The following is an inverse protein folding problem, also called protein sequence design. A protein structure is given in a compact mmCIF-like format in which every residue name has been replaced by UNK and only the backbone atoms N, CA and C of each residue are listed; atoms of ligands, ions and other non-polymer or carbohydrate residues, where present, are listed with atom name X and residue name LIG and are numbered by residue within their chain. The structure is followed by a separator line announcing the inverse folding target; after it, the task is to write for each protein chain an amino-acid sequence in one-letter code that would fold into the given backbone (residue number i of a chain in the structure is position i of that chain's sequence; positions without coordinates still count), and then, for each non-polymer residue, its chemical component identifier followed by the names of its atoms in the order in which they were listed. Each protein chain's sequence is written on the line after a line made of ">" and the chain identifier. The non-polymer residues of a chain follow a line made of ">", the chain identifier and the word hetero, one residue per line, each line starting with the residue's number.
data_IF_306595950852
#
_entry.id   IF_306595950852
#
_cell.length_a   1.000
_cell.length_b   1.000
_cell.length_c   1.000
_cell.angle_alpha   90.00
_cell.angle_beta   90.00
_cell.angle_gamma   90.00
#
_symmetry.space_group_name_H-M   'P 1'
#
loop_
_entity.id
_entity.type
_entity.pdbx_description
1 polymer ?
#
# COMPACT_ATOMS: atom_id res chain seq x y z
N UNK A 1 16.53 17.92 12.00
CA UNK A 1 16.15 16.74 11.85
C UNK A 1 17.02 15.48 12.38
N UNK A 2 16.16 14.95 13.46
CA UNK A 2 16.60 13.84 14.39
C UNK A 2 16.06 12.82 13.51
N UNK A 3 16.44 11.58 12.71
CA UNK A 3 15.27 11.46 11.93
C UNK A 3 14.55 10.41 11.93
N UNK A 4 13.64 9.93 11.69
CA UNK A 4 12.65 8.77 12.08
C UNK A 4 13.94 7.28 12.29
N UNK A 5 14.76 7.22 12.13
CA UNK A 5 15.79 5.73 12.20
C UNK A 5 16.35 5.95 13.61
N UNK A 6 16.62 7.00 14.47
CA UNK A 6 17.21 7.57 15.68
C UNK A 6 15.45 7.16 16.55
N UNK A 7 14.48 7.65 16.38
CA UNK A 7 13.61 7.49 16.97
C UNK A 7 13.30 5.52 17.37
N UNK A 8 12.95 4.99 16.39
CA UNK A 8 13.20 3.73 16.19
C UNK A 8 14.23 3.19 16.69
N UNK A 9 15.04 3.39 16.84
CA UNK A 9 16.69 2.48 17.84
C UNK A 9 16.37 3.40 19.30
N UNK A 10 15.94 4.33 19.63
CA UNK A 10 15.36 4.59 21.04
C UNK A 10 14.42 3.86 21.40
N UNK A 11 13.86 3.26 21.14
CA UNK A 11 12.47 2.97 21.55
C UNK A 11 12.46 2.05 22.54
N UNK A 12 12.19 1.92 23.85
CA UNK A 12 12.79 1.45 24.98
C UNK A 12 11.68 0.36 25.21
N UNK A 13 10.57 -0.26 24.41
CA UNK A 13 9.64 -0.54 24.37
C UNK A 13 10.06 -2.20 24.80
N UNK A 14 9.33 -2.99 26.21
CA UNK A 14 8.98 -4.01 26.43
C UNK A 14 8.50 -4.93 25.31
N UNK A 15 8.67 -6.14 25.29
CA UNK A 15 7.68 -6.95 24.25
C UNK A 15 7.58 -6.21 23.13
N UNK A 16 8.47 -5.46 22.39
CA UNK A 16 7.73 -4.99 20.91
C UNK A 16 7.70 -6.52 19.91
N UNK A 17 6.55 -6.14 19.43
CA UNK A 17 6.11 -7.19 18.42
C UNK A 17 6.15 -6.86 17.41
N UNK A 18 6.16 -5.25 17.04
CA UNK A 18 5.83 -5.18 15.42
C UNK A 18 6.57 -3.39 15.36
N UNK A 19 7.45 -3.13 14.03
CA UNK A 19 8.16 -2.22 13.80
C UNK A 19 7.62 -2.08 12.14
N UNK A 20 7.02 -0.86 12.13
CA UNK A 20 6.77 0.24 11.12
C UNK A 20 7.67 1.22 10.84
N UNK A 21 8.53 1.32 9.90
CA UNK A 21 9.33 2.60 9.57
C UNK A 21 9.37 2.83 7.92
N UNK A 22 8.22 3.91 8.16
CA UNK A 22 8.07 4.59 6.75
C UNK A 22 8.83 5.67 6.57
N UNK A 23 9.40 5.88 5.67
CA UNK A 23 10.69 7.52 5.51
C UNK A 23 12.08 6.90 6.70
N UNK A 24 12.04 5.40 6.35
CA UNK A 24 13.34 5.31 7.13
C UNK A 24 14.37 5.19 6.44
N UNK A 25 14.86 5.99 5.24
CA UNK A 25 15.80 5.60 4.46
C UNK A 25 17.05 5.56 4.94
N UNK A 26 17.63 6.23 6.16
CA UNK A 26 18.67 6.31 6.70
C UNK A 26 18.77 5.35 7.74
N UNK A 27 18.08 4.30 7.95
CA UNK A 27 18.36 3.38 8.68
C UNK A 27 19.08 2.22 8.17
N UNK A 28 20.55 1.69 9.50
CA UNK A 28 21.61 1.24 8.68
C UNK A 28 21.60 -0.12 9.45
N UNK A 29 22.65 -0.95 8.80
CA UNK A 29 22.41 -2.47 10.01
C UNK A 29 23.05 -2.47 11.06
N UNK A 30 23.55 -1.20 11.83
CA UNK A 30 23.72 -0.83 13.24
C UNK A 30 22.64 -0.79 13.58
N UNK A 31 21.85 0.39 13.51
CA UNK A 31 20.73 0.73 13.71
C UNK A 31 19.70 -0.72 13.40
N UNK A 32 19.79 -1.59 12.92
CA UNK A 32 18.37 -2.75 12.79
C UNK A 32 19.38 -3.74 13.71
N UNK A 33 20.61 -3.99 13.89
CA UNK A 33 20.87 -5.25 14.74
C UNK A 33 20.94 -4.62 16.48
N UNK A 34 20.65 -3.18 16.84
CA UNK A 34 20.40 -3.07 17.89
C UNK A 34 18.93 -3.33 18.77
N UNK A 35 18.40 -3.54 17.29
CA UNK A 35 16.72 -3.33 17.41
C UNK A 35 16.41 -4.66 17.54
N UNK A 36 17.07 -5.69 16.85
CA UNK A 36 16.86 -6.92 16.46
C UNK A 36 17.45 -7.77 17.85
N UNK A 37 18.61 -7.25 18.64
CA UNK A 37 19.71 -7.44 19.91
C UNK A 37 18.48 -7.27 20.94
N UNK A 38 17.62 -6.36 20.90
CA UNK A 38 16.45 -5.81 22.11
C UNK A 38 15.46 -6.33 22.16
N UNK A 39 15.23 -6.22 21.50
CA UNK A 39 13.54 -7.19 20.78
C UNK A 39 13.38 -8.31 20.02
N UNK A 40 13.78 -9.64 21.08
CA UNK A 40 13.44 -10.67 20.58
C UNK A 40 12.38 -11.45 20.23
N UNK A 41 10.99 -10.47 20.66
CA UNK A 41 9.81 -11.19 20.84
C UNK A 41 9.29 -10.33 18.99
N UNK A 42 10.17 -9.71 18.40
CA UNK A 42 9.48 -9.36 17.74
C UNK A 42 8.81 -9.96 16.17
N UNK A 43 7.47 -9.95 16.00
CA UNK A 43 7.01 -10.72 14.92
C UNK A 43 6.95 -10.22 13.87
N UNK A 44 6.53 -8.98 13.37
CA UNK A 44 6.71 -7.90 12.29
C UNK A 44 7.66 -6.98 11.96
N UNK A 45 8.32 -6.86 10.87
CA UNK A 45 9.08 -5.50 10.81
C UNK A 45 8.73 -5.02 9.34
N UNK A 46 8.61 -3.67 8.93
CA UNK A 46 8.43 -3.33 7.82
C UNK A 46 9.17 -1.77 7.40
N UNK A 47 10.10 -2.12 6.93
CA UNK A 47 10.84 -1.02 6.44
C UNK A 47 10.97 -0.39 4.81
N UNK A 48 9.85 0.44 4.47
CA UNK A 48 9.88 1.27 3.60
C UNK A 48 8.52 1.71 3.48
N UNK A 49 8.32 2.42 2.36
CA UNK A 49 8.36 2.47 1.19
C UNK A 49 9.36 2.89 0.49
N UNK A 50 10.11 3.81 0.95
CA UNK A 50 11.50 4.76 0.50
C UNK A 50 12.65 3.34 0.53
N UNK A 51 13.85 3.23 -0.62
CA UNK A 51 14.59 2.51 -0.49
C UNK A 51 15.51 2.53 1.00
N UNK A 52 15.48 1.25 1.47
CA UNK A 52 16.73 1.80 2.28
C UNK A 52 18.20 1.03 2.08
N UNK A 53 18.90 1.60 1.36
CA UNK A 53 20.10 1.34 0.87
C UNK A 53 20.99 1.00 1.64
N UNK A 54 21.56 1.71 2.82
CA UNK A 54 22.07 1.52 4.03
C UNK A 54 22.03 -0.05 4.82
N UNK A 55 20.96 -1.12 4.36
CA UNK A 55 20.78 -2.27 4.53
C UNK A 55 21.40 -3.04 3.82
N UNK A 56 22.33 -3.84 4.81
CA UNK A 56 22.67 -5.11 4.09
C UNK A 56 22.66 -6.78 4.29
N UNK A 57 22.92 -7.50 4.11
CA UNK A 57 22.85 -8.63 4.81
C UNK A 57 23.13 -9.14 6.39
N UNK A 58 23.85 -8.46 6.56
CA UNK A 58 24.70 -8.50 7.66
C UNK A 58 23.50 -7.93 8.80
N UNK A 59 22.65 -6.96 8.56
CA UNK A 59 21.75 -6.92 9.57
C UNK A 59 20.24 -7.59 9.40
N UNK A 60 20.37 -8.55 8.23
CA UNK A 60 19.18 -9.84 7.95
C UNK A 60 19.59 -10.83 9.08
N UNK A 61 21.25 -11.09 8.81
CA UNK A 61 21.73 -12.32 9.74
C UNK A 61 21.29 -11.45 10.68
N UNK A 62 21.45 -10.22 11.95
CA UNK A 62 21.50 -10.12 12.75
C UNK A 62 19.53 -10.43 13.72
N UNK A 63 19.12 -9.89 12.44
CA UNK A 63 17.32 -10.25 12.61
C UNK A 63 16.98 -11.68 13.01
N UNK A 64 17.34 -12.40 11.86
CA UNK A 64 17.34 -13.71 11.85
C UNK A 64 18.04 -14.56 13.86
N UNK A 65 18.85 -14.15 13.66
CA UNK A 65 19.66 -14.75 14.19
C UNK A 65 19.19 -14.26 15.92
N UNK A 66 18.41 -13.03 16.17
CA UNK A 66 17.85 -12.03 17.55
C UNK A 66 16.32 -12.66 17.28
N UNK A 67 15.53 -12.95 16.45
CA UNK A 67 14.19 -12.67 16.07
C UNK A 67 13.79 -14.16 16.09
N UNK A 68 13.43 -15.35 16.89
CA UNK A 68 13.01 -16.54 16.42
C UNK A 68 11.33 -16.12 16.15
N UNK A 69 11.19 -15.47 16.67
CA UNK A 69 9.76 -15.33 16.62
C UNK A 69 9.14 -14.47 14.94
N UNK A 70 9.89 -14.36 14.21
CA UNK A 70 9.46 -13.28 13.05
C UNK A 70 8.94 -14.00 12.11
N UNK A 71 7.45 -13.65 11.82
CA UNK A 71 6.81 -13.93 11.07
C UNK A 71 6.17 -12.87 9.70
N UNK A 72 6.98 -11.60 9.37
CA UNK A 72 6.60 -10.65 8.86
C UNK A 72 8.10 -9.60 8.69
N UNK A 73 8.56 -9.88 7.41
CA UNK A 73 9.94 -9.24 7.08
C UNK A 73 9.51 -8.75 5.89
N UNK A 74 9.42 -7.23 5.73
CA UNK A 74 9.22 -6.42 4.60
C UNK A 74 10.29 -5.31 4.46
N UNK A 75 11.01 -4.74 3.55
CA UNK A 75 12.64 -4.54 3.52
C UNK A 75 12.73 -3.91 1.81
N UNK A 76 12.38 -1.86 1.64
CA UNK A 76 12.71 -1.75 0.46
C UNK A 76 13.30 -1.61 0.02
N UNK A 77 14.19 -1.18 -0.99
CA UNK A 77 15.54 -1.01 -1.51
C UNK A 77 16.57 -1.55 -0.33
N UNK A 78 16.75 -3.01 0.15
CA UNK A 78 17.90 -3.47 0.54
C UNK A 78 19.21 -3.66 -0.59
N UNK A 79 20.21 -3.06 -0.65
CA UNK A 79 21.77 -2.98 -1.43
C UNK A 79 22.11 -4.64 -2.01
N UNK A 80 21.84 -5.94 -0.23
CA UNK A 80 22.38 -7.33 -0.72
C UNK A 80 21.00 -8.27 -0.26
N UNK A 81 20.82 -8.92 -0.04
CA UNK A 81 20.22 -10.17 0.40
C UNK A 81 20.70 -11.54 -0.10
N UNK A 82 21.91 -11.71 0.22
CA UNK A 82 22.42 -12.90 -0.20
C UNK A 82 22.33 -14.14 0.73
N UNK A 83 22.64 -15.31 0.05
CA UNK A 83 21.94 -16.76 0.40
C UNK A 83 22.84 -16.90 2.05
N UNK A 84 23.49 -16.66 2.28
CA UNK A 84 23.91 -17.11 4.13
C UNK A 84 22.77 -16.32 4.76
N UNK A 85 22.36 -14.72 4.47
CA UNK A 85 21.94 -14.00 5.25
C UNK A 85 19.98 -14.97 4.90
N UNK A 86 19.77 -15.23 4.03
CA UNK A 86 18.16 -15.75 3.56
C UNK A 86 18.30 -17.24 4.32
N UNK A 87 19.49 -17.72 4.15
CA UNK A 87 19.37 -19.47 4.88
C UNK A 87 19.72 -18.72 6.44
N UNK A 88 20.18 -18.03 6.84
CA UNK A 88 19.82 -17.81 8.25
C UNK A 88 18.27 -17.56 8.45
N UNK A 89 17.57 -16.63 8.10
CA UNK A 89 16.25 -16.42 7.73
C UNK A 89 15.50 -18.09 8.09
N UNK A 90 15.72 -19.22 7.30
CA UNK A 90 15.32 -20.40 6.83
C UNK A 90 15.15 -21.15 7.74
N UNK A 91 16.72 -20.82 9.03
CA UNK A 91 17.20 -21.81 9.67
C UNK A 91 16.40 -21.44 11.37
N UNK A 92 16.62 -20.01 11.82
CA UNK A 92 15.85 -19.65 13.20
C UNK A 92 14.89 -19.03 12.71
N UNK A 93 14.68 -18.19 11.78
CA UNK A 93 12.77 -17.86 11.62
C UNK A 93 11.95 -18.61 10.86
N UNK A 94 11.75 -20.11 11.72
CA UNK A 94 10.80 -20.78 10.85
C UNK A 94 9.28 -20.42 11.07
N UNK A 95 9.12 -19.83 11.47
CA UNK A 95 7.56 -19.45 11.34
C UNK A 95 7.36 -17.94 10.85
N UNK A 96 8.38 -17.54 9.89
CA UNK A 96 8.91 -16.65 8.34
C UNK A 96 8.09 -16.81 7.36
N UNK A 97 6.19 -16.14 7.72
CA UNK A 97 5.36 -16.10 6.36
C UNK A 97 5.44 -15.58 5.67
N UNK A 98 5.72 -14.55 5.95
CA UNK A 98 5.70 -13.10 4.77
C UNK A 98 7.36 -12.68 4.54
N UNK A 99 7.69 -12.59 3.07
CA UNK A 99 8.93 -11.79 2.99
C UNK A 99 8.78 -10.55 1.95
N UNK A 100 8.90 -9.96 1.68
CA UNK A 100 9.33 -8.88 0.93
C UNK A 100 10.88 -7.94 0.97
N UNK A 101 10.96 -8.33 -0.18
CA UNK A 101 12.68 -7.51 -0.74
C UNK A 101 12.06 -6.72 -1.82
N UNK A 102 11.91 -5.37 -1.86
CA UNK A 102 10.80 -4.84 -2.95
C UNK A 102 12.53 -3.98 -3.73
N UNK A 103 11.98 -3.72 -5.20
CA UNK A 103 13.01 -2.45 -5.05
C UNK A 103 14.84 -3.15 -4.89
N UNK A 104 14.98 -3.87 -4.62
CA UNK A 104 16.33 -4.77 -4.27
C UNK A 104 17.14 -5.51 -5.58
N UNK A 105 18.47 -5.23 -5.46
CA UNK A 105 19.55 -5.42 -6.59
C UNK A 105 19.98 -7.17 -6.90
N UNK A 106 20.39 -7.35 -5.63
CA UNK A 106 21.59 -8.51 -5.44
C UNK A 106 20.96 -9.43 -4.25
N UNK A 107 19.43 -10.07 -4.79
CA UNK A 107 19.32 -11.44 -3.73
C UNK A 107 19.46 -12.59 -4.25
N UNK A 108 19.86 -13.25 -3.53
CA UNK A 108 19.96 -14.88 -3.63
C UNK A 108 19.04 -15.68 -4.09
N UNK A 109 18.07 -15.69 -5.57
CA UNK A 109 17.16 -16.27 -5.71
C UNK A 109 16.87 -17.70 -5.45
N UNK A 110 18.31 -18.23 -5.38
CA UNK A 110 18.14 -19.79 -4.69
C UNK A 110 17.49 -20.04 -3.59
N UNK A 111 18.67 -18.87 -3.08
CA UNK A 111 18.06 -19.21 -0.96
C UNK A 111 16.69 -18.93 -0.75
N UNK A 112 15.84 -18.12 -1.40
CA UNK A 112 14.67 -17.38 -1.53
C UNK A 112 13.80 -18.88 -1.39
N UNK A 113 14.01 -20.23 -2.07
CA UNK A 113 13.61 -21.04 -2.28
C UNK A 113 13.79 -21.55 -0.98
N UNK A 114 14.32 -21.82 -0.31
CA UNK A 114 14.82 -22.23 0.98
C UNK A 114 13.43 -22.35 2.19
N UNK A 115 12.84 -20.85 2.00
CA UNK A 115 11.87 -20.65 3.03
C UNK A 115 10.87 -21.38 3.04
N UNK A 116 10.83 -22.55 3.30
CA UNK A 116 9.62 -23.30 3.57
C UNK A 116 8.22 -22.78 4.06
N UNK A 117 8.15 -22.06 5.06
CA UNK A 117 7.19 -21.94 5.96
C UNK A 117 7.04 -20.41 4.87
N UNK A 118 7.03 -19.82 3.92
CA UNK A 118 6.84 -18.73 3.25
C UNK A 118 5.43 -18.68 2.86
N UNK A 119 4.28 -17.84 3.31
CA UNK A 119 2.77 -17.66 2.17
C UNK A 119 3.21 -17.06 1.30
N UNK A 120 3.47 -16.01 1.29
CA UNK A 120 3.65 -14.91 0.10
C UNK A 120 5.15 -14.25 0.21
N UNK A 121 5.60 -14.22 -0.50
CA UNK A 121 6.71 -13.62 -1.06
C UNK A 121 6.26 -12.48 -2.44
N UNK A 122 7.19 -11.35 -2.36
CA UNK A 122 7.35 -10.13 -2.98
C UNK A 122 9.28 -9.98 -3.57
N UNK A 123 9.26 -9.80 -4.22
CA UNK A 123 10.50 -9.26 -5.27
C UNK A 123 10.27 -8.48 -6.01
N UNK A 124 8.98 -7.59 -6.28
CA UNK A 124 8.54 -6.50 -6.81
C UNK A 124 9.83 -5.34 -7.12
N UNK A 125 10.31 -4.74 -8.69
CA UNK A 125 11.13 -3.71 -8.46
C UNK A 125 12.53 -4.09 -8.28
N UNK A 126 12.84 -5.58 -8.38
CA UNK A 126 13.88 -6.28 -7.70
C UNK A 126 14.42 -5.98 -9.71
N UNK A 127 15.76 -6.48 -9.85
CA UNK A 127 16.59 -6.38 -11.11
C UNK A 127 17.11 -7.59 -10.58
N UNK A 128 18.17 -8.32 -12.06
CA UNK A 128 18.98 -9.24 -12.04
C UNK A 128 18.67 -10.91 -11.96
N UNK A 129 17.17 -11.11 -11.35
CA UNK A 129 16.63 -12.15 -11.21
C UNK A 129 16.72 -13.55 -12.72
N UNK A 130 17.11 -14.12 -12.23
CA UNK A 130 17.65 -15.55 -12.90
C UNK A 130 16.41 -16.45 -12.96
N UNK A 131 15.12 -15.95 -13.69
CA UNK A 131 13.80 -16.47 -13.75
C UNK A 131 13.89 -18.02 -14.18
N UNK A 132 15.25 -18.68 -15.05
CA UNK A 132 15.31 -20.18 -15.20
C UNK A 132 15.24 -20.74 -13.67
N UNK A 133 16.04 -20.60 -13.04
CA UNK A 133 16.54 -20.77 -11.64
C UNK A 133 15.05 -20.99 -10.58
N UNK A 134 14.54 -19.05 -10.41
CA UNK A 134 13.72 -18.97 -9.75
C UNK A 134 12.66 -19.94 -10.05
N UNK A 135 12.09 -19.92 -11.34
CA UNK A 135 11.10 -20.83 -11.32
C UNK A 135 10.71 -22.36 -11.06
N UNK A 136 11.81 -22.49 -11.21
CA UNK A 136 12.59 -24.23 -10.06
C UNK A 136 12.23 -23.97 -9.36
N UNK A 137 12.99 -23.59 -7.98
CA UNK A 137 12.65 -23.48 -6.47
C UNK A 137 11.76 -22.82 -6.34
N UNK A 138 11.07 -21.76 -6.25
CA UNK A 138 10.10 -21.31 -6.11
C UNK A 138 8.69 -21.96 -6.40
N UNK A 139 8.69 -22.47 -7.44
CA UNK A 139 7.76 -23.82 -7.81
C UNK A 139 7.58 -25.20 -6.77
N UNK A 140 8.74 -25.10 -5.77
CA UNK A 140 8.38 -26.13 -4.86
C UNK A 140 7.92 -25.46 -3.59
N UNK A 141 7.94 -24.51 -3.58
CA UNK A 141 7.85 -24.01 -1.84
C UNK A 141 6.57 -24.81 -1.36
N UNK A 142 6.41 -25.08 -0.46
CA UNK A 142 5.47 -26.31 -0.28
C UNK A 142 4.11 -24.97 0.62
N UNK A 143 4.20 -24.21 1.19
CA UNK A 143 3.35 -23.54 1.56
C UNK A 143 3.05 -22.06 0.77
N UNK A 144 3.73 -21.56 -0.42
CA UNK A 144 3.57 -20.32 -1.14
C UNK A 144 2.10 -20.13 -1.33
N UNK A 145 1.40 -19.38 -1.13
CA UNK A 145 -0.12 -18.85 -2.17
C UNK A 145 -0.26 -17.65 -2.79
N UNK A 146 0.75 -16.74 -2.59
CA UNK A 146 1.14 -16.07 -3.03
C UNK A 146 2.57 -15.38 -3.22
N UNK A 147 2.61 -14.77 -4.70
CA UNK A 147 3.83 -14.41 -5.70
C UNK A 147 3.79 -13.33 -6.32
N UNK A 148 4.71 -12.23 -5.85
CA UNK A 148 4.80 -10.53 -6.20
C UNK A 148 5.86 -10.41 -7.30
N UNK A 149 5.96 -10.69 -8.47
CA UNK A 149 7.32 -10.57 -9.28
C UNK A 149 6.63 -9.23 -10.22
N UNK A 150 6.01 -8.07 -9.73
CA UNK A 150 5.88 -6.93 -10.49
C UNK A 150 6.84 -5.85 -10.89
N UNK A 151 6.81 -5.64 -11.63
CA UNK A 151 8.20 -4.54 -12.40
C UNK A 151 9.30 -5.30 -11.89
N UNK A 152 8.91 -6.09 -12.58
CA UNK A 152 10.62 -7.20 -12.64
C UNK A 152 11.22 -7.77 -14.27
N UNK A 153 11.55 -8.58 -14.57
CA UNK A 153 12.01 -8.85 -16.38
C UNK A 153 11.51 -10.29 -16.25
N UNK A 154 10.75 -10.77 -15.44
CA UNK A 154 9.86 -12.31 -15.50
C UNK A 154 10.03 -12.34 -16.93
N UNK A 155 9.87 -13.55 -17.34
CA UNK A 155 9.87 -14.29 -18.94
C UNK A 155 8.33 -15.35 -18.54
N UNK A 156 7.80 -15.30 -19.20
CA UNK A 156 6.63 -16.25 -19.72
C UNK A 156 6.52 -17.84 -19.76
N UNK A 157 7.82 -18.31 -19.69
CA UNK A 157 8.45 -19.90 -18.98
C UNK A 157 8.29 -19.85 -16.86
N UNK A 158 8.75 -18.86 -16.72
CA UNK A 158 8.30 -18.76 -15.04
C UNK A 158 7.22 -18.62 -14.88
N UNK A 159 6.21 -17.72 -15.19
CA UNK A 159 4.77 -17.49 -14.82
C UNK A 159 3.98 -18.88 -15.50
N UNK A 160 4.40 -19.59 -16.56
CA UNK A 160 3.42 -20.43 -16.66
C UNK A 160 4.12 -21.65 -15.97
N UNK A 161 5.23 -21.84 -15.36
CA UNK A 161 5.88 -22.91 -14.88
C UNK A 161 5.17 -22.54 -13.04
N UNK A 162 4.94 -21.57 -12.59
CA UNK A 162 4.31 -21.19 -11.20
C UNK A 162 2.84 -21.24 -11.50
N UNK A 163 2.47 -21.16 -12.11
CA UNK A 163 0.74 -21.30 -12.47
C UNK A 163 0.51 -22.67 -12.99
N UNK A 164 1.20 -23.48 -13.31
CA UNK A 164 1.46 -25.17 -13.74
C UNK A 164 1.80 -26.27 -12.68
N UNK A 165 3.12 -25.92 -11.94
CA UNK A 165 3.61 -26.70 -10.98
C UNK A 165 3.62 -26.49 -9.36
N UNK A 166 3.56 -25.23 -8.89
CA UNK A 166 3.25 -24.51 -7.91
C UNK A 166 1.79 -25.56 -7.78
N UNK A 167 2.03 -26.06 -6.06
CA UNK A 167 0.93 -26.99 -5.53
C UNK A 167 0.02 -25.76 -5.07
N UNK A 168 0.36 -25.05 -4.37
CA UNK A 168 -0.92 -24.02 -3.11
C UNK A 168 -0.82 -22.50 -3.71
N UNK A 169 -0.20 -22.21 -4.77
CA UNK A 169 -0.15 -20.66 -5.12
C UNK A 169 -1.17 -20.62 -6.09
N UNK A 170 -1.91 -19.44 -5.14
CA UNK A 170 -3.46 -19.09 -5.90
C UNK A 170 -3.24 -17.64 -6.68
N UNK A 171 -2.15 -16.96 -6.05
CA UNK A 171 -2.40 -15.29 -6.69
C UNK A 171 -0.86 -15.07 -7.04
N UNK A 172 -0.66 -14.83 -8.17
CA UNK A 172 0.82 -14.64 -9.09
C UNK A 172 0.48 -12.89 -9.26
N UNK A 173 1.33 -12.18 -8.59
CA UNK A 173 1.02 -10.84 -9.44
C UNK A 173 2.25 -9.82 -10.14
N UNK A 174 2.23 -10.03 -11.29
CA UNK A 174 2.86 -9.26 -11.85
C UNK A 174 2.63 -8.44 -13.04
N UNK A 175 2.54 -7.14 -12.38
CA UNK A 175 2.05 -6.22 -12.61
C UNK A 175 3.42 -4.91 -13.17
N UNK A 176 3.17 -4.31 -14.30
CA UNK A 176 4.07 -3.37 -15.30
C UNK A 176 5.54 -4.45 -15.36
N UNK A 177 5.19 -5.76 -15.69
CA UNK A 177 5.84 -6.67 -16.49
C UNK A 177 6.54 -6.63 -17.94
N UNK A 178 7.30 -6.40 -18.41
CA UNK A 178 7.30 -6.40 -19.72
C UNK A 178 7.57 -7.52 -21.06
N UNK A 179 7.06 -8.84 -20.36
CA UNK A 179 6.18 -9.79 -20.77
C UNK A 179 4.89 -10.09 -21.47
N UNK A 180 4.29 -8.94 -20.46
CA UNK A 180 2.77 -8.85 -20.91
C UNK A 180 2.44 -8.01 -21.87
N UNK A 181 3.60 -6.75 -22.11
CA UNK A 181 3.32 -5.64 -23.28
C UNK A 181 3.21 -6.00 -24.48
N UNK A 182 3.00 -7.17 -25.27
CA UNK A 182 2.77 -7.90 -26.66
C UNK A 182 1.53 -7.89 -26.61
N UNK A 183 1.06 -8.67 -27.64
CA UNK A 183 -0.07 -9.26 -28.04
C UNK A 183 0.28 -10.87 -27.82
N UNK A 184 -0.03 -10.92 -26.61
CA UNK A 184 -0.21 -12.40 -26.08
C UNK A 184 -1.86 -12.82 -26.28
N UNK A 185 -2.32 -13.64 -26.42
CA UNK A 185 -3.32 -14.29 -26.32
C UNK A 185 -3.75 -13.99 -24.80
N UNK A 186 -4.02 -13.19 -24.29
CA UNK A 186 -4.24 -13.06 -23.02
C UNK A 186 -5.59 -13.97 -22.26
N UNK A 187 -6.06 -14.94 -23.30
CA UNK A 187 -7.58 -15.59 -22.81
C UNK A 187 -6.72 -16.98 -22.33
N UNK A 188 -5.74 -17.46 -22.89
CA UNK A 188 -5.10 -18.85 -22.67
C UNK A 188 -4.20 -18.34 -20.81
N UNK A 189 -4.09 -17.36 -20.76
CA UNK A 189 -3.75 -17.55 -18.92
C UNK A 189 -4.50 -17.00 -17.89
N UNK A 190 -5.80 -17.10 -17.86
CA UNK A 190 -6.94 -16.82 -17.21
C UNK A 190 -7.42 -17.99 -16.54
N UNK A 191 -7.57 -18.96 -16.84
CA UNK A 191 -7.84 -20.27 -16.55
C UNK A 191 -7.09 -21.18 -16.22
N UNK A 192 -6.62 -21.39 -15.12
CA UNK A 192 -5.62 -22.63 -14.30
C UNK A 192 -6.56 -22.79 -13.21
N UNK A 193 -7.23 -23.64 -13.18
CA UNK A 193 -8.48 -24.31 -11.66
C UNK A 193 -8.17 -23.62 -11.16
N UNK A 194 -8.50 -22.43 -9.95
CA UNK A 194 -8.37 -21.73 -8.90
C UNK A 194 -7.09 -20.57 -8.69
N UNK A 195 -6.45 -20.35 -9.54
CA UNK A 195 -5.53 -19.94 -9.82
C UNK A 195 -5.86 -18.63 -10.07
N UNK A 196 -5.19 -17.46 -9.74
CA UNK A 196 -5.54 -15.99 -9.99
C UNK A 196 -4.01 -15.34 -10.83
N UNK A 197 -3.79 -15.09 -12.04
CA UNK A 197 -3.07 -13.92 -12.42
C UNK A 197 -3.18 -12.48 -12.75
N UNK A 198 -2.59 -11.44 -11.77
CA UNK A 198 -2.89 -10.23 -12.04
C UNK A 198 -1.37 -9.62 -12.84
N UNK A 199 -2.25 -8.74 -13.68
CA UNK A 199 -1.45 -8.07 -14.71
C UNK A 199 -1.26 -6.68 -15.08
N UNK A 200 -0.80 -5.79 -15.52
CA UNK A 200 -0.91 -4.67 -16.28
C UNK A 200 -2.19 -4.41 -17.25
N UNK A 201 -2.52 -5.72 -17.84
CA UNK A 201 -3.19 -6.26 -19.44
C UNK A 201 -4.67 -6.80 -19.18
N UNK A 202 -4.56 -7.53 -17.50
CA UNK A 202 -5.48 -7.94 -16.99
C UNK A 202 -6.96 -7.39 -16.70
N UNK A 203 -8.36 -7.31 -16.68
CA UNK A 203 -9.09 -6.67 -16.18
C UNK A 203 -9.24 -7.40 -14.02
N UNK A 204 -8.27 -6.62 -13.66
CA UNK A 204 -7.36 -6.93 -11.80
C UNK A 204 -9.24 -7.94 -11.50
N UNK A 205 -10.11 -7.35 -11.46
CA UNK A 205 -11.43 -7.49 -11.10
C UNK A 205 -11.95 -8.94 -11.30
N UNK A 206 -11.71 -9.29 -13.16
CA UNK A 206 -12.02 -10.51 -12.98
C UNK A 206 -11.07 -11.65 -12.77
N UNK A 207 -9.60 -11.28 -12.10
CA UNK A 207 -8.62 -11.98 -11.72
C UNK A 207 -9.05 -11.99 -10.57
N UNK A 208 -9.45 -11.13 -9.52
CA UNK A 208 -9.55 -11.23 -7.97
C UNK A 208 -11.66 -11.98 -7.64
N UNK A 209 -12.30 -11.86 -9.24
CA UNK A 209 -13.71 -11.84 -9.07
C UNK A 209 -13.35 -13.74 -8.98
N UNK A 210 -12.09 -14.91 -10.03
CA UNK A 210 -11.97 -16.37 -10.08
C UNK A 210 -11.37 -16.82 -8.66
N UNK A 211 -10.83 -15.79 -7.90
CA UNK A 211 -11.12 -16.63 -6.58
C UNK A 211 -12.00 -17.35 -5.74
N UNK A 212 -13.31 -16.88 -6.22
CA UNK A 212 -14.50 -17.11 -5.56
C UNK A 212 -15.42 -17.60 -6.61
N UNK A 213 -15.10 -18.15 -7.69
CA UNK A 213 -15.98 -18.62 -8.84
C UNK A 213 -15.75 -19.94 -8.85
N UNK A 214 -16.55 -20.71 -7.52
CA UNK A 214 -16.51 -22.01 -8.06
C UNK A 214 -18.23 -22.50 -8.60
N UNK A 215 -18.82 -21.58 -8.64
CA UNK A 215 -20.61 -21.29 -9.41
C UNK A 215 -20.91 -20.17 -9.61
N UNK A 216 -20.71 -19.35 -10.04
CA UNK A 216 -21.23 -18.03 -10.38
C UNK A 216 -21.02 -17.37 -11.98
N UNK A 217 -22.26 -17.39 -12.42
CA UNK A 217 -22.44 -16.80 -13.98
C UNK A 217 -21.91 -15.04 -13.51
N UNK A 218 -21.80 -14.10 -12.84
CA UNK A 218 -21.94 -12.91 -12.25
C UNK A 218 -21.11 -12.27 -11.36
N UNK A 219 -20.26 -11.48 -11.85
CA UNK A 219 -19.06 -10.74 -10.67
C UNK A 219 -20.29 -9.72 -9.82
N UNK A 220 -21.02 -9.69 -9.66
CA UNK A 220 -22.48 -9.10 -8.94
C UNK A 220 -22.22 -9.70 -7.64
N UNK A 221 -22.35 -11.18 -7.90
CA UNK A 221 -22.52 -12.15 -6.48
C UNK A 221 -21.85 -12.59 -5.98
N UNK A 222 -20.19 -12.31 -6.39
CA UNK A 222 -19.25 -13.04 -5.86
C UNK A 222 -18.97 -12.18 -4.64
N UNK A 223 -19.51 -10.79 -4.13
CA UNK A 223 -19.66 -9.77 -3.62
C UNK A 223 -20.50 -10.06 -2.29
N UNK A 224 -21.71 -10.36 -2.26
CA UNK A 224 -22.48 -10.92 -1.42
C UNK A 224 -22.30 -12.00 -0.74
N UNK A 225 -21.53 -13.09 -1.55
CA UNK A 225 -21.06 -14.20 -1.06
C UNK A 225 -20.05 -14.05 0.09
N UNK A 226 -19.45 -13.01 -0.37
CA UNK A 226 -18.37 -12.44 0.77
C UNK A 226 -18.90 -11.96 2.07
N UNK A 227 -19.70 -11.33 1.91
CA UNK A 227 -20.59 -10.76 3.53
C UNK A 227 -21.23 -11.87 3.90
N UNK A 228 -21.81 -12.53 3.29
CA UNK A 228 -22.15 -14.35 3.85
C UNK A 228 -21.55 -15.15 4.27
N UNK A 229 -19.86 -15.25 3.47
CA UNK A 229 -18.99 -15.85 4.40
C UNK A 229 -18.54 -15.54 5.83
N UNK A 230 -18.21 -14.41 5.39
CA UNK A 230 -18.06 -13.50 6.84
C UNK A 230 -18.38 -14.04 8.19
N UNK A 231 -19.72 -14.39 8.17
CA UNK A 231 -20.44 -14.41 9.17
C UNK A 231 -20.45 -16.06 9.88
N UNK A 232 -19.88 -16.78 8.85
CA UNK A 232 -19.91 -18.62 8.57
C UNK A 232 -18.52 -19.12 9.24
N UNK A 233 -17.43 -18.69 8.62
CA UNK A 233 -16.41 -19.94 8.97
C UNK A 233 -15.20 -19.48 9.90
N UNK A 234 -14.26 -20.37 10.07
CA UNK A 234 -13.50 -20.29 11.04
C UNK A 234 -12.01 -20.49 10.77
N UNK A 235 -11.84 -20.19 9.47
CA UNK A 235 -10.79 -20.62 9.24
C UNK A 235 -10.39 -19.16 8.09
N UNK A 236 -10.78 -18.17 8.15
CA UNK A 236 -10.87 -17.00 7.28
C UNK A 236 -9.84 -16.28 7.77
N UNK A 237 -8.35 -16.69 8.70
CA UNK A 237 -6.68 -16.25 8.66
C UNK A 237 -5.90 -15.91 7.01
N UNK A 238 -6.08 -17.15 6.59
CA UNK A 238 -5.38 -17.58 5.60
C UNK A 238 -5.84 -16.86 4.38
N UNK A 239 -6.91 -16.60 4.21
CA UNK A 239 -7.68 -16.25 2.87
C UNK A 239 -7.61 -14.72 2.64
N UNK A 240 -8.03 -13.98 3.78
CA UNK A 240 -7.55 -12.55 4.51
C UNK A 240 -6.14 -12.19 3.93
N UNK A 241 -5.40 -12.92 4.46
CA UNK A 241 -4.19 -12.79 4.17
C UNK A 241 -3.77 -12.17 3.00
N UNK A 242 -4.14 -13.31 2.14
CA UNK A 242 -3.58 -13.35 0.54
C UNK A 242 -4.95 -12.17 -0.25
N UNK A 243 -5.51 -12.28 -0.03
CA UNK A 243 -6.93 -10.62 -0.03
C UNK A 243 -6.19 -9.56 -0.20
N UNK A 244 -5.65 -9.26 1.32
CA UNK A 244 -4.64 -8.46 1.90
C UNK A 244 -3.80 -7.94 0.73
N UNK A 245 -2.85 -8.80 0.62
CA UNK A 245 -1.92 -8.72 -0.27
C UNK A 245 -1.75 -8.22 -1.31
N UNK A 246 -2.70 -9.22 -2.39
CA UNK A 246 -3.46 -8.76 -3.63
C UNK A 246 -3.81 -7.32 -3.46
N UNK A 247 -4.12 -6.52 -2.81
CA UNK A 247 -4.91 -5.48 -2.39
C UNK A 247 -3.62 -4.22 -2.27
N UNK A 248 -2.64 -4.84 -1.12
CA UNK A 248 -1.76 -3.91 -0.79
C UNK A 248 -0.86 -3.85 -1.92
N UNK A 249 -0.09 -5.00 -3.04
CA UNK A 249 0.41 -5.25 -4.25
C UNK A 249 -0.12 -4.38 -5.85
N UNK A 250 -1.59 -3.98 -5.41
CA UNK A 250 -2.29 -2.96 -6.18
C UNK A 250 -2.02 -1.81 -5.99
N UNK A 251 -2.00 -1.50 -4.77
CA UNK A 251 -2.09 -0.46 -3.86
C UNK A 251 -0.77 0.33 -4.28
N UNK A 252 0.30 -0.49 -3.83
CA UNK A 252 1.89 -0.29 -3.96
C UNK A 252 2.13 -0.04 -5.69
N UNK A 253 1.18 -0.44 -6.22
CA UNK A 253 1.70 -0.85 -7.73
C UNK A 253 1.12 0.74 -8.39
N UNK A 254 -0.08 1.19 -7.89
CA UNK A 254 -0.59 2.71 -7.72
C UNK A 254 -0.48 3.63 -7.26
N UNK A 255 0.92 3.51 -6.59
CA UNK A 255 2.12 4.24 -5.98
C UNK A 255 3.36 3.94 -6.91
N UNK A 256 3.32 5.10 -7.86
CA UNK A 256 4.81 4.99 -8.47
C UNK A 256 5.85 6.78 -7.57
N UNK A 257 7.10 5.41 -7.06
CA UNK A 257 8.09 6.58 -6.63
C UNK A 257 8.73 7.05 -7.72
N UNK A 258 8.33 7.81 -8.90
CA UNK A 258 9.00 8.79 -9.63
C UNK A 258 8.60 10.00 -9.54
N UNK A 259 9.60 10.78 -9.50
CA UNK A 259 9.95 11.96 -9.48
C UNK A 259 9.29 13.05 -10.15
N UNK A 260 8.63 12.43 -11.21
CA UNK A 260 7.67 12.57 -12.05
C UNK A 260 6.20 12.56 -11.76
N UNK A 261 5.46 12.72 -10.36
CA UNK A 261 4.68 12.42 -10.36
C UNK A 261 3.22 12.24 -11.42
N UNK A 262 2.82 11.82 -12.24
CA UNK A 262 2.59 11.19 -13.48
C UNK A 262 1.71 9.87 -13.52
N UNK A 263 0.51 10.09 -13.06
CA UNK A 263 -0.29 8.44 -12.67
C UNK A 263 -0.63 8.30 -14.35
N UNK A 264 0.18 7.18 -14.68
CA UNK A 264 0.42 6.56 -16.15
C UNK A 264 -0.95 6.90 -16.78
N UNK A 265 -1.93 7.70 -18.01
CA UNK A 265 -2.88 7.61 -18.20
C UNK A 265 -3.42 6.05 -18.54
N UNK A 266 -2.90 5.22 -18.71
CA UNK A 266 -3.09 3.50 -19.40
C UNK A 266 -3.53 2.97 -17.77
N UNK A 267 -3.13 3.07 -16.60
CA UNK A 267 -3.32 2.40 -15.60
C UNK A 267 -4.87 3.15 -14.99
N UNK A 268 -4.72 4.34 -14.82
CA UNK A 268 -6.07 4.90 -14.55
C UNK A 268 -6.97 4.37 -15.37
N UNK A 269 -7.39 4.10 -16.54
CA UNK A 269 -8.14 3.50 -17.77
C UNK A 269 -8.42 1.62 -17.63
N UNK A 270 -7.58 1.14 -17.27
CA UNK A 270 -7.38 -0.15 -16.70
C UNK A 270 -7.88 -0.55 -15.20
N UNK A 271 -8.03 0.18 -14.48
CA UNK A 271 -8.96 0.62 -12.91
C UNK A 271 -10.46 0.68 -13.28
N UNK A 272 -10.41 1.73 -14.29
CA UNK A 272 -12.08 2.60 -14.70
C UNK A 272 -13.08 0.98 -15.85
N UNK A 273 -11.83 0.47 -16.11
CA UNK A 273 -12.35 -0.74 -17.28
C UNK A 273 -13.26 -1.50 -16.11
N UNK A 274 -12.83 -2.05 -14.73
CA UNK A 274 -13.71 -3.33 -14.23
C UNK A 274 -13.80 -2.94 -12.61
N UNK A 275 -14.70 -3.03 -12.03
CA UNK A 275 -15.03 -2.78 -10.36
C UNK A 275 -13.29 -2.70 -9.30
N UNK A 276 -12.91 -1.99 -10.15
CA UNK A 276 -11.24 -2.17 -9.55
C UNK A 276 -11.59 -0.74 -8.58
N UNK A 277 -12.19 0.08 -9.06
CA UNK A 277 -12.53 0.93 -7.89
C UNK A 277 -13.71 0.64 -6.39
N UNK A 278 -14.53 0.21 -6.72
CA UNK A 278 -15.41 -0.66 -5.87
C UNK A 278 -14.15 -1.73 -4.58
N UNK A 279 -13.65 -2.51 -5.26
CA UNK A 279 -12.70 -3.26 -4.43
C UNK A 279 -11.84 -2.01 -3.84
N UNK A 280 -10.96 -1.09 -4.45
CA UNK A 280 -9.99 -0.53 -3.30
C UNK A 280 -10.78 0.14 -2.64
N UNK A 281 -12.22 0.95 -2.76
CA UNK A 281 -13.42 0.92 -1.83
C UNK A 281 -13.85 0.40 -1.05
N UNK A 282 -13.49 -1.47 -1.06
CA UNK A 282 -14.43 -1.91 -0.02
C UNK A 282 -12.83 -2.36 1.29
N UNK A 283 -11.44 -1.93 0.61
CA UNK A 283 -10.65 -2.45 0.95
C UNK A 283 -10.02 -1.20 1.98
N UNK A 284 -10.76 0.06 1.49
CA UNK A 284 -10.91 1.18 2.59
C UNK A 284 -11.73 1.28 3.64
N UNK A 285 -12.64 0.02 3.65
CA UNK A 285 -13.26 -0.44 4.86
C UNK A 285 -12.99 -1.16 5.63
N UNK A 286 -12.00 -1.85 5.14
CA UNK A 286 -10.98 -3.11 6.59
C UNK A 286 -11.24 -2.24 8.11
N UNK A 287 -10.90 -3.38 9.02
CA UNK A 287 -10.73 -2.75 9.78
C UNK A 287 -9.29 -2.78 10.36
N UNK A 288 -8.02 -3.13 9.27
CA UNK A 288 -7.09 -3.08 9.41
C UNK A 288 -6.24 -2.03 8.79
N UNK A 289 -5.78 -1.12 10.07
CA UNK A 289 -5.28 0.34 9.65
C UNK A 289 -4.35 0.46 8.61
N UNK A 290 -3.43 -0.51 8.19
CA UNK A 290 -2.48 -0.89 7.65
C UNK A 290 -3.45 -0.76 5.66
N UNK A 291 -4.05 -1.51 5.36
CA UNK A 291 -5.21 -1.80 5.01
C UNK A 291 -5.78 -0.29 4.06
N UNK A 292 -6.49 -0.23 4.91
CA UNK A 292 -6.83 1.38 5.13
C UNK A 292 -6.26 2.38 4.57
N UNK A 293 -4.78 2.50 4.95
CA UNK A 293 -4.10 3.40 4.34
C UNK A 293 -3.28 3.49 2.86
N UNK A 294 -3.30 1.74 3.25
CA UNK A 294 -2.87 1.56 1.24
C UNK A 294 -3.77 1.89 0.82
N UNK A 295 -4.68 0.98 0.65
CA UNK A 295 -6.46 1.75 -0.16
C UNK A 295 -6.76 3.16 -0.24
N UNK A 296 -6.67 3.71 0.93
CA UNK A 296 -6.80 5.66 0.38
C UNK A 296 -5.54 6.00 -0.15
N UNK A 297 -4.56 5.78 0.38
CA UNK A 297 -3.28 5.62 -1.13
C UNK A 297 -3.37 6.07 -2.14
N UNK A 298 -3.80 4.09 -2.44
CA UNK A 298 -3.91 4.44 -3.99
C UNK A 298 -5.30 5.29 -4.16
N UNK A 299 -6.28 4.94 -3.65
CA UNK A 299 -7.18 6.13 -4.62
C UNK A 299 -7.07 7.61 -4.47
N UNK A 300 -6.49 8.03 -3.44
CA UNK A 300 -5.87 9.09 -3.67
C UNK A 300 -4.75 9.34 -4.86
N UNK A 301 -3.92 8.43 -5.33
CA UNK A 301 -3.13 8.56 -6.61
C UNK A 301 -3.83 8.79 -7.84
N UNK A 302 -4.75 7.61 -7.82
CA UNK A 302 -5.49 7.03 -9.20
C UNK A 302 -6.21 8.78 -8.91
N UNK A 303 -6.83 9.50 -7.90
CA UNK A 303 -8.24 10.19 -7.92
C UNK A 303 -7.30 11.85 -8.52
N UNK A 304 -6.30 11.69 -9.07
CA UNK A 304 -5.75 12.52 -9.72
C UNK A 304 -5.90 13.19 -11.26
N UNK A 305 -6.07 11.78 -12.17
CA UNK A 305 -6.73 11.69 -13.24
C UNK A 305 -8.54 12.40 -12.68
N UNK A 306 -9.13 12.91 -13.68
CA UNK A 306 -10.45 13.91 -13.50
C UNK A 306 -11.54 12.48 -13.47
N UNK A 307 -11.29 11.78 -14.69
CA UNK A 307 -12.56 10.56 -15.28
C UNK A 307 -11.92 9.55 -13.94
N UNK A 308 -10.75 9.28 -13.16
CA UNK A 308 -11.15 8.07 -11.88
C UNK A 308 -11.78 9.04 -10.55
N UNK A 309 -11.48 9.75 -10.60
CA UNK A 309 -12.09 11.16 -9.31
C UNK A 309 -13.52 11.42 -9.40
N UNK A 310 -14.24 11.51 -10.50
CA UNK A 310 -15.76 11.09 -10.87
C UNK A 310 -16.43 9.66 -10.83
N UNK A 311 -14.94 8.70 -10.86
CA UNK A 311 -15.76 7.52 -11.18
C UNK A 311 -15.92 6.98 -9.52
N UNK A 312 -14.41 7.29 -8.54
CA UNK A 312 -14.79 6.94 -7.25
C UNK A 312 -16.03 7.98 -6.48
N UNK A 313 -16.37 9.05 -6.75
CA UNK A 313 -17.50 9.66 -6.15
C UNK A 313 -18.47 9.27 -6.61
N UNK A 314 -18.55 8.58 -7.72
CA UNK A 314 -20.27 7.74 -8.56
C UNK A 314 -20.07 6.70 -7.42
N UNK A 315 -18.96 6.10 -7.05
CA UNK A 315 -18.96 4.90 -6.25
C UNK A 315 -18.84 5.17 -4.88
N UNK A 316 -18.97 6.16 -4.36
CA UNK A 316 -19.53 6.55 -2.61
C UNK A 316 -18.25 6.72 -1.85
N UNK A 317 -16.84 6.99 -2.75
CA UNK A 317 -15.61 6.71 -2.17
C UNK A 317 -15.71 7.95 -1.18
N UNK A 318 -16.23 9.20 -1.80
CA UNK A 318 -16.02 10.54 -0.82
C UNK A 318 -16.47 10.07 0.62
N UNK A 319 -17.86 9.41 1.06
CA UNK A 319 -18.03 9.01 2.02
C UNK A 319 -17.16 8.20 2.92
N UNK A 320 -16.75 7.40 2.39
CA UNK A 320 -15.52 6.81 2.83
C UNK A 320 -14.17 7.19 3.36
N UNK A 321 -13.81 7.94 2.42
CA UNK A 321 -12.67 8.84 2.48
C UNK A 321 -12.65 9.71 3.70
N UNK A 322 -13.96 10.98 3.27
CA UNK A 322 -14.11 12.11 4.56
C UNK A 322 -14.87 10.89 6.07
N UNK A 323 -14.90 9.68 6.02
CA UNK A 323 -14.96 8.54 7.21
C UNK A 323 -13.57 8.41 8.09
N UNK A 324 -12.67 7.88 6.70
CA UNK A 324 -11.25 7.76 7.10
C UNK A 324 -10.59 8.75 7.97
N UNK A 325 -10.79 9.91 7.03
CA UNK A 325 -9.80 10.94 7.65
C UNK A 325 -10.15 11.34 9.38
N UNK A 326 -11.22 10.64 9.59
CA UNK A 326 -11.75 11.20 11.32
C UNK A 326 -10.75 9.73 12.12
N UNK A 327 -9.95 8.99 11.63
CA UNK A 327 -9.26 7.58 11.95
C UNK A 327 -8.39 8.43 12.80
N UNK A 328 -8.05 7.45 14.06
CA UNK A 328 -6.90 7.55 15.08
C UNK A 328 -5.95 7.54 14.45
N UNK A 329 -5.82 6.63 13.92
CA UNK A 329 -4.39 6.50 12.95
C UNK A 329 -4.28 7.60 12.22
N UNK A 330 -2.88 8.31 11.78
CA UNK A 330 -2.37 9.18 11.41
C UNK A 330 -2.43 8.69 9.39
N UNK A 331 -1.20 7.97 9.56
CA UNK A 331 -1.22 7.47 8.38
C UNK A 331 -2.94 7.34 7.78
N UNK A 332 -3.28 6.79 8.21
CA UNK A 332 -5.26 6.44 7.40
C UNK A 332 -5.24 7.70 6.93
N UNK A 333 -5.11 8.73 8.27
CA UNK A 333 -6.02 10.22 7.86
C UNK A 333 -5.40 10.91 7.10
N UNK A 334 -4.06 10.75 6.93
CA UNK A 334 -3.26 11.47 6.03
C UNK A 334 -3.38 11.04 4.66
N UNK A 335 -3.65 9.87 4.22
CA UNK A 335 -3.76 9.60 2.89
C UNK A 335 -5.20 9.84 2.67
N UNK A 336 -6.42 9.66 3.39
CA UNK A 336 -7.63 10.06 3.57
C UNK A 336 -7.23 11.43 3.15
N UNK A 337 -7.04 12.53 3.71
CA UNK A 337 -7.14 13.86 3.20
C UNK A 337 -6.35 14.09 1.97
N UNK A 338 -5.15 13.39 1.72
CA UNK A 338 -4.93 13.39 0.41
C UNK A 338 -6.22 12.56 -0.96
N UNK A 339 -6.65 11.86 -0.36
CA UNK A 339 -7.87 11.46 -1.74
C UNK A 339 -8.60 12.91 -1.53
N UNK A 340 -9.10 13.16 -0.49
CA UNK A 340 -10.26 14.73 -0.57
C UNK A 340 -9.80 15.94 -1.20
N UNK A 341 -8.25 15.92 -0.87
CA UNK A 341 -7.51 17.31 -2.24
C UNK A 341 -7.44 16.99 -3.14
N UNK A 342 -7.56 15.71 -3.72
CA UNK A 342 -7.35 15.27 -5.23
C UNK A 342 -8.66 15.82 -5.96
N UNK A 343 -10.28 14.95 -4.92
CA UNK A 343 -11.71 15.27 -5.50
C UNK A 343 -11.83 16.85 -5.27
N UNK A 344 -11.56 17.42 -4.50
CA UNK A 344 -11.69 18.55 -4.31
C UNK A 344 -11.31 19.72 -5.06
N UNK A 345 -10.87 19.12 -5.93
CA UNK A 345 -10.38 20.18 -7.44
C UNK A 345 -11.06 20.30 -8.42
N UNK A 346 -12.03 19.09 -8.32
CA UNK A 346 -13.35 19.18 -9.04
C UNK A 346 -14.93 19.74 -8.73
N UNK A 347 -14.92 20.81 -9.03
CA UNK A 347 -16.18 21.58 -8.40
C UNK A 347 -17.39 20.70 -8.24
N UNK A 348 -17.40 20.02 -9.07
CA UNK A 348 -18.68 18.84 -8.97
C UNK A 348 -18.72 18.09 -7.75
N UNK A 349 -17.60 17.93 -7.12
CA UNK A 349 -17.27 16.58 -6.04
C UNK A 349 -17.47 17.78 -4.67
N UNK A 350 -16.85 19.05 -4.94
CA UNK A 350 -16.88 20.03 -3.72
C UNK A 350 -18.23 19.87 -2.71
N UNK A 351 -19.63 19.93 -3.20
CA UNK A 351 -20.71 19.67 -2.63
C UNK A 351 -20.56 18.18 -1.83
N UNK A 352 -20.77 16.87 -2.21
CA UNK A 352 -20.56 16.13 -1.81
C UNK A 352 -19.79 15.74 -0.75
N UNK A 353 -18.41 16.15 -1.32
CA UNK A 353 -17.50 16.04 0.26
C UNK A 353 -17.61 16.85 1.68
N UNK A 354 -18.14 18.00 1.51
CA UNK A 354 -19.24 18.74 2.09
C UNK A 354 -20.16 18.18 3.22
N UNK A 355 -20.87 17.67 2.31
CA UNK A 355 -22.28 16.88 2.72
C UNK A 355 -22.00 15.56 3.73
N UNK A 356 -20.78 14.57 3.09
CA UNK A 356 -20.10 13.85 4.12
C UNK A 356 -19.54 14.14 4.87
N UNK A 357 -19.35 15.50 5.82
CA UNK A 357 -18.96 15.75 6.60
C UNK A 357 -17.44 16.03 6.48
N UNK A 358 -16.47 16.10 5.43
CA UNK A 358 -15.15 16.04 5.06
C UNK A 358 -14.94 17.50 5.47
N UNK A 359 -15.32 18.72 5.48
CA UNK A 359 -15.02 20.02 6.19
C UNK A 359 -14.77 19.54 7.20
N UNK A 360 -15.63 19.32 8.20
CA UNK A 360 -15.23 19.19 9.59
C UNK A 360 -14.44 18.39 9.90
N UNK A 361 -13.97 17.19 9.22
CA UNK A 361 -13.11 15.78 9.38
C UNK A 361 -11.52 16.66 9.29
N UNK A 362 -11.26 17.59 8.23
CA UNK A 362 -10.11 18.29 7.52
C UNK A 362 -9.99 19.54 8.39
N UNK A 363 -10.87 19.85 9.20
CA UNK A 363 -10.77 21.06 10.35
C UNK A 363 -10.21 20.31 11.84
N UNK A 364 -10.42 19.23 12.33
CA UNK A 364 -10.62 18.18 13.01
C UNK A 364 -9.03 17.95 12.92
N UNK A 365 -8.65 17.57 11.71
CA UNK A 365 -7.47 16.90 12.05
C UNK A 365 -6.36 18.02 12.16
N UNK A 366 -6.36 19.74 11.76
CA UNK A 366 -5.99 20.34 11.90
C UNK A 366 -5.33 20.46 13.10
N UNK A 367 -6.65 20.44 14.14
CA UNK A 367 -6.50 21.08 15.77
C UNK A 367 -5.67 19.44 16.39
N UNK A 368 -6.23 18.09 16.00
CA UNK A 368 -5.89 17.01 16.43
C UNK A 368 -4.70 16.99 16.29
N UNK A 369 -3.85 17.34 15.36
CA UNK A 369 -2.18 17.10 14.89
C UNK A 369 -1.43 18.38 15.07
N UNK A 370 -0.27 18.69 16.04
CA UNK A 370 0.65 20.09 15.58
C UNK A 370 1.75 19.81 14.66
N UNK A 371 1.78 21.01 13.83
CA UNK A 371 2.55 21.15 12.99
C UNK A 371 4.08 20.87 13.56
N UNK A 372 4.44 19.82 12.89
CA UNK A 372 5.69 19.54 12.94
C UNK A 372 6.34 19.86 11.43
N UNK A 373 7.95 19.85 11.49
CA UNK A 373 8.73 20.36 10.11
C UNK A 373 8.75 19.78 8.84
N UNK A 374 7.66 18.60 8.65
CA UNK A 374 7.35 18.05 7.34
C UNK A 374 6.10 17.40 7.58
N UNK A 375 5.02 17.93 7.68
CA UNK A 375 3.81 18.03 7.75
C UNK A 375 2.98 17.80 6.52
N UNK A 376 2.87 16.71 5.46
CA UNK A 376 2.66 16.40 4.76
C UNK A 376 1.07 16.04 4.55
N UNK A 377 0.96 15.50 6.37
CA UNK A 377 -1.08 15.61 6.51
C UNK A 377 -1.66 16.85 6.38
N UNK A 378 -0.97 17.92 7.12
CA UNK A 378 -1.11 19.57 7.16
C UNK A 378 -1.86 20.00 6.01
N UNK A 379 -0.42 19.55 5.02
CA UNK A 379 -0.11 20.11 3.91
C UNK A 379 -1.93 19.85 3.43
N UNK A 380 -2.16 18.56 2.59
CA UNK A 380 -3.31 17.48 2.95
C UNK A 380 -4.32 18.25 2.81
N UNK A 381 -4.63 18.80 4.36
CA UNK A 381 -5.71 18.83 4.81
C UNK A 381 -5.79 20.80 4.46
N UNK A 382 -4.69 21.54 4.63
CA UNK A 382 -4.99 22.93 4.13
C UNK A 382 -5.47 22.73 2.75
N UNK A 383 -4.80 22.36 1.51
CA UNK A 383 -5.05 21.94 0.53
C UNK A 383 -6.52 22.02 -0.38
N UNK A 384 -6.98 20.66 0.55
CA UNK A 384 -8.29 20.17 0.36
C UNK A 384 -9.14 22.11 1.10
N UNK A 385 -9.22 22.01 2.19
CA UNK A 385 -9.37 23.26 2.24
C UNK A 385 -9.81 24.23 1.48
N UNK A 386 -8.41 24.49 1.34
CA UNK A 386 -8.55 25.60 0.30
C UNK A 386 -9.55 25.65 -1.20
N UNK A 387 -9.13 24.91 -2.08
CA UNK A 387 -10.00 24.03 -2.70
C UNK A 387 -11.49 24.54 -2.59
N UNK A 388 -11.84 23.42 -1.57
CA UNK A 388 -13.40 23.92 -0.91
C UNK A 388 -14.22 25.39 -0.53
N UNK A 389 -13.08 26.03 0.48
CA UNK A 389 -13.08 27.19 0.37
C UNK A 389 -13.01 28.72 -0.79
N UNK A 390 -12.94 27.62 -1.79
CA UNK A 390 -12.96 28.39 -3.32
C UNK A 390 -14.46 28.52 -3.45
N UNK A 391 -15.43 27.60 -3.35
CA UNK A 391 -16.59 27.37 -3.60
C UNK A 391 -17.28 28.10 -3.04
N UNK A 392 -18.27 29.13 -3.27
CA UNK A 392 -19.43 29.89 -2.82
C UNK A 392 -20.23 29.34 -1.55
N UNK A 393 -20.73 27.73 -2.00
CA UNK A 393 -21.52 27.20 -0.94
C UNK A 393 -20.48 26.53 -0.11
N UNK A 394 -19.31 26.00 -0.58
CA UNK A 394 -18.71 25.22 0.74
C UNK A 394 -17.59 26.21 1.53
N UNK A 395 -17.64 27.65 1.34
CA UNK A 395 -16.99 29.04 1.77
C UNK A 395 -17.74 28.87 3.22
N UNK A 396 -18.90 29.12 3.39
CA UNK A 396 -19.35 29.29 4.61
C UNK A 396 -19.55 28.35 5.67
N UNK A 397 -19.42 26.68 4.94
CA UNK A 397 -19.34 25.60 5.98
C UNK A 397 -17.90 25.44 6.59
N UNK A 398 -16.77 26.08 6.11
CA UNK A 398 -15.18 25.89 5.97
C UNK A 398 -15.22 26.90 7.35
N UNK A 399 -15.91 28.16 6.95
CA UNK A 399 -15.98 29.06 8.03
C UNK A 399 -16.30 28.84 9.49
N UNK A 400 -17.93 27.73 9.22
CA UNK A 400 -18.61 27.54 10.44
C UNK A 400 -17.97 25.81 11.15
N UNK A 401 -17.29 25.36 10.48
CA UNK A 401 -16.06 24.01 11.02
C UNK A 401 -15.41 24.76 11.83
N UNK A 402 -14.79 25.96 11.49
CA UNK A 402 -13.68 26.57 12.08
C UNK A 402 -12.37 26.70 11.56
N UNK A 403 -12.85 26.54 10.39
CA UNK A 403 -11.96 26.22 9.33
C UNK A 403 -10.78 27.62 9.10
N UNK A 404 -11.15 28.59 9.15
CA UNK A 404 -10.56 30.39 9.11
C UNK A 404 -9.96 30.42 10.40
N UNK A 405 -10.14 29.74 11.63
CA UNK A 405 -9.56 29.90 12.84
C UNK A 405 -8.22 29.09 12.63
N UNK A 406 -8.33 27.71 12.04
CA UNK A 406 -7.42 26.58 12.01
C UNK A 406 -6.55 27.20 11.50
N UNK A 407 -6.61 27.72 10.08
CA UNK A 407 -5.63 28.33 9.02
C UNK A 407 -5.02 29.20 9.44
N UNK A 408 -5.35 30.25 10.26
CA UNK A 408 -4.97 31.38 11.20
C UNK A 408 -3.74 30.78 11.83
N UNK A 409 -4.27 30.02 12.74
CA UNK A 409 -3.51 28.84 13.58
C UNK A 409 -1.86 28.56 12.86
N UNK A 410 -2.15 28.33 11.85
CA UNK A 410 -1.03 27.42 11.27
C UNK A 410 -0.48 28.34 10.44
N UNK A 411 -0.75 29.62 9.77
CA UNK A 411 -0.24 30.81 9.22
C UNK A 411 0.66 31.24 10.45
N UNK A 412 0.61 31.33 11.64
CA UNK A 412 1.38 31.36 12.92
C UNK A 412 2.48 30.71 13.48
N UNK A 413 2.40 29.41 13.42
CA UNK A 413 2.65 28.43 13.94
C UNK A 413 3.11 27.25 13.14
N UNK A 414 3.02 26.88 11.92
CA UNK A 414 3.78 26.32 10.78
C UNK A 414 4.98 26.86 9.63
N UNK A 415 5.60 26.09 9.72
CA UNK A 415 6.79 26.95 8.58
C UNK A 415 7.10 26.06 7.43
N UNK A 416 6.54 24.86 7.48
CA UNK A 416 6.79 24.49 5.81
C UNK A 416 5.78 24.98 5.12
N UNK A 417 6.28 25.25 3.94
CA UNK A 417 6.19 26.21 2.92
C UNK A 417 4.83 25.53 2.00
N UNK A 418 4.82 24.19 1.74
CA UNK A 418 3.22 23.99 1.02
C UNK A 418 2.34 24.09 2.24
N UNK A 419 2.37 24.05 3.35
CA UNK A 419 1.26 24.59 4.29
C UNK A 419 0.81 26.61 4.19
N UNK A 420 2.09 26.89 4.39
CA UNK A 420 2.21 28.61 4.20
C UNK A 420 1.26 29.07 2.91
N UNK A 421 1.73 27.96 1.67
CA UNK A 421 1.32 28.46 0.59
C UNK A 421 -0.14 28.27 0.07
N UNK A 422 -1.15 27.10 1.13
CA UNK A 422 -2.37 26.54 0.78
C UNK A 422 -3.09 27.62 2.06
N UNK A 423 -2.61 27.95 3.25
CA UNK A 423 -3.32 28.91 3.97
C UNK A 423 -3.28 30.35 3.03
N UNK A 424 -2.43 30.62 2.24
CA UNK A 424 -2.45 31.90 1.79
C UNK A 424 -3.63 31.99 0.97
N UNK A 425 -3.29 31.51 -0.06
CA UNK A 425 -4.34 31.18 -0.87
C UNK A 425 -5.94 30.76 -0.33
N UNK A 426 -6.00 30.13 0.75
CA UNK A 426 -7.37 29.57 1.06
C UNK A 426 -7.86 31.16 1.60
N UNK A 427 -7.08 31.71 2.66
CA UNK A 427 -7.69 33.43 3.41
C UNK A 427 -7.59 34.37 2.12
N UNK A 428 -6.90 34.49 1.18
CA UNK A 428 -7.03 35.25 -0.12
C UNK A 428 -8.42 34.92 -0.98
N UNK A 429 -8.69 34.20 -0.73
CA UNK A 429 -10.17 33.22 -1.36
C UNK A 429 -11.09 34.17 -0.67
N UNK A 430 -11.09 33.82 0.75
CA UNK A 430 -12.47 34.06 1.97
C UNK A 430 -12.60 35.50 2.25
N UNK A 431 -11.33 36.26 1.82
CA UNK A 431 -11.41 37.66 1.70
C UNK A 431 -12.01 38.36 0.43
N UNK A 432 -12.28 38.15 -0.29
CA UNK A 432 -12.55 38.78 -1.68
C UNK A 432 -14.34 38.06 -2.05
N UNK A 433 -14.69 37.56 -1.43
CA UNK A 433 -16.49 37.37 -0.74
C UNK A 433 -16.73 38.22 -0.13
#
# INVERSE_FOLDING_TARGET
>A
AAGSADAIVSLQARELREISGDFCRDITDAALSVIAARHEMLESIHLGPDPCERISSDAIKALAYCCPRLRRLWMSGVKEANGDAINALAKHCRQLMELGFVESDNIDEVALGNLSSLKFLSVAGTRNLKWGSVAQVWSRLPQLVGLDVSRTDVNLSAITRFLSLSRNLKVLIALNCPVFEGEVDRNTMHNSKGRILLTLFSDIVKGVASLFADNLESVTDVFQHWKEIRNGDKNLDEVEEVQERAATAVATFVVIDDEDATVHCQRAEAILCGDGIRMLLNLARSCQEVLQSEAAKAIANLSIDSKVAKAVAESGGIDILANLAKSTNRLVAEEAAGGLWNLSVGDEHKGAIAEAGGVKALVDLIFKWPPSSTDVLLERATGALANLGADEKCSMEVALAGGIHALVMLARTCKFEGVQEQVFWCLGCSCAG
#
